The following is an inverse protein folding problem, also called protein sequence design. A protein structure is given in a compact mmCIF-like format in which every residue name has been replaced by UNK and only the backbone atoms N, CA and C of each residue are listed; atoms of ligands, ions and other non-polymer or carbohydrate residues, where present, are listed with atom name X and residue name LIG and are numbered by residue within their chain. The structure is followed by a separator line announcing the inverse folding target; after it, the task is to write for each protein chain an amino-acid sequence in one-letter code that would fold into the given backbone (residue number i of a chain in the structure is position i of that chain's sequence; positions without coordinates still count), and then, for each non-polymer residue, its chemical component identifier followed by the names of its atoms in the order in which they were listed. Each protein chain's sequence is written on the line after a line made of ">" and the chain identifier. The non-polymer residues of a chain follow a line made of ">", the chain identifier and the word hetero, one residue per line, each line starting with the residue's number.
data_IF_977540746815
#
_entry.id   IF_977540746815
#
_cell.length_a   1.000
_cell.length_b   1.000
_cell.length_c   1.000
_cell.angle_alpha   90.00
_cell.angle_beta   90.00
_cell.angle_gamma   90.00
#
_symmetry.space_group_name_H-M   'P 1'
#
loop_
_entity.id
_entity.type
_entity.pdbx_description
1 polymer ?
#
# COMPACT_ATOMS: atom_id res chain seq x y z
N UNK A 1 4.31 15.33 -16.40
CA UNK A 1 3.78 16.05 -17.76
C UNK A 1 2.66 14.28 -17.61
N UNK A 2 3.06 13.21 -17.41
CA UNK A 2 2.03 12.24 -17.75
C UNK A 2 0.98 12.03 -17.19
N UNK A 3 1.01 12.42 -15.58
CA UNK A 3 -0.02 12.97 -14.83
C UNK A 3 -0.97 14.06 -14.89
N UNK A 4 -0.44 14.86 -15.16
CA UNK A 4 -1.31 16.09 -15.62
C UNK A 4 -2.14 16.16 -16.44
N UNK A 5 -1.50 15.16 -17.65
CA UNK A 5 -2.33 15.04 -19.19
C UNK A 5 -3.84 13.74 -18.64
N UNK A 6 -3.20 13.08 -17.90
CA UNK A 6 -4.21 12.22 -17.19
C UNK A 6 -5.40 12.61 -16.52
N UNK A 7 -5.19 13.43 -15.61
CA UNK A 7 -5.82 14.13 -14.51
C UNK A 7 -6.55 15.05 -15.77
N UNK A 8 -6.10 16.12 -16.70
CA UNK A 8 -7.12 16.97 -17.35
C UNK A 8 -8.20 15.81 -18.26
N UNK A 9 -7.70 14.78 -19.11
CA UNK A 9 -8.78 13.67 -19.69
C UNK A 9 -9.55 13.08 -18.75
N UNK A 10 -9.47 13.12 -17.77
CA UNK A 10 -10.79 12.10 -17.07
C UNK A 10 -11.09 13.76 -16.56
N UNK A 11 -11.23 14.63 -15.81
CA UNK A 11 -11.91 16.07 -16.29
C UNK A 11 -13.03 16.10 -17.39
N UNK A 12 -12.05 16.11 -18.75
CA UNK A 12 -12.71 15.94 -19.95
C UNK A 12 -14.09 15.02 -20.37
N UNK A 13 -13.53 13.93 -19.40
CA UNK A 13 -14.37 13.12 -20.04
C UNK A 13 -15.62 12.72 -19.31
N UNK A 14 -15.37 13.27 -17.70
CA UNK A 14 -15.94 14.11 -16.69
C UNK A 14 -16.91 15.03 -17.25
N UNK A 15 -16.46 15.84 -18.03
CA UNK A 15 -17.34 17.10 -18.16
C UNK A 15 -18.70 16.48 -19.56
N UNK A 16 -18.07 15.66 -20.41
CA UNK A 16 -18.98 15.19 -21.76
C UNK A 16 -20.06 14.24 -20.89
N UNK A 17 -19.83 13.16 -19.44
CA UNK A 17 -20.88 12.56 -18.81
C UNK A 17 -21.98 13.46 -18.70
N UNK A 18 -23.30 12.92 -18.83
CA UNK A 18 -24.78 13.61 -18.56
C UNK A 18 -25.05 13.49 -17.10
N UNK A 19 -24.22 13.39 -16.11
CA UNK A 19 -24.86 13.10 -14.53
C UNK A 19 -24.44 14.55 -13.98
N UNK A 20 -24.85 15.23 -13.12
CA UNK A 20 -25.12 15.92 -11.94
C UNK A 20 -23.73 15.78 -10.82
N UNK A 21 -22.84 16.58 -11.63
CA UNK A 21 -21.42 15.93 -10.59
C UNK A 21 -21.31 17.47 -9.68
N UNK A 22 -20.95 16.82 -8.67
CA UNK A 22 -20.31 17.24 -7.66
C UNK A 22 -18.86 17.95 -7.52
N UNK A 23 -19.00 18.98 -8.83
CA UNK A 23 -17.62 19.44 -9.29
C UNK A 23 -16.97 20.48 -7.59
N UNK A 24 -17.73 21.03 -6.76
CA UNK A 24 -17.45 21.44 -6.00
C UNK A 24 -16.40 20.40 -5.18
N UNK A 25 -16.60 19.07 -4.70
CA UNK A 25 -15.75 18.93 -3.66
C UNK A 25 -14.78 17.67 -4.59
N UNK A 26 -14.90 17.83 -5.65
CA UNK A 26 -13.72 17.42 -6.63
C UNK A 26 -12.58 18.05 -6.67
N UNK A 27 -13.06 19.18 -7.04
CA UNK A 27 -12.04 20.68 -7.07
C UNK A 27 -11.67 20.81 -5.61
N UNK A 28 -12.31 21.18 -4.77
CA UNK A 28 -11.89 21.10 -3.08
C UNK A 28 -11.16 19.77 -2.79
N UNK A 29 -11.18 18.44 -2.97
CA UNK A 29 -10.38 17.39 -2.49
C UNK A 29 -8.87 17.69 -3.18
N UNK A 30 -8.97 18.12 -4.23
CA UNK A 30 -7.90 17.98 -5.15
C UNK A 30 -7.07 19.34 -4.82
N UNK A 31 -7.47 20.61 -4.38
CA UNK A 31 -6.73 21.85 -3.75
C UNK A 31 -6.43 21.59 -2.46
N UNK A 32 -7.30 21.10 -1.58
CA UNK A 32 -6.77 20.36 -0.41
C UNK A 32 -5.84 19.46 -0.58
N UNK A 33 -6.11 18.78 -0.98
CA UNK A 33 -4.73 17.16 -1.09
C UNK A 33 -3.20 17.64 -1.64
N UNK A 34 -3.88 18.93 -2.67
CA UNK A 34 -2.15 19.35 -3.26
C UNK A 34 -1.38 20.31 -2.65
N UNK A 35 -2.22 20.86 -1.80
CA UNK A 35 -2.06 22.01 -0.55
C UNK A 35 -1.15 21.10 0.67
N UNK A 36 -1.69 20.32 1.17
CA UNK A 36 -1.12 18.99 2.27
C UNK A 36 -0.11 18.90 1.60
N UNK A 37 0.29 18.14 0.36
CA UNK A 37 1.12 17.41 -0.22
C UNK A 37 2.44 18.23 -0.43
N UNK A 38 2.45 19.21 -1.01
CA UNK A 38 2.91 20.38 -1.75
C UNK A 38 4.03 20.95 0.11
N UNK A 39 3.22 21.11 1.12
CA UNK A 39 3.52 21.42 2.05
C UNK A 39 5.22 20.84 3.01
N UNK A 40 3.87 19.36 3.03
CA UNK A 40 4.76 18.47 3.51
C UNK A 40 5.70 17.72 3.22
N UNK A 41 5.91 17.82 1.57
CA UNK A 41 7.09 17.55 0.97
C UNK A 41 7.66 18.65 0.77
N UNK A 42 7.76 20.02 0.82
CA UNK A 42 8.51 20.95 1.28
C UNK A 42 9.61 21.13 2.64
N UNK A 43 8.81 20.74 3.80
CA UNK A 43 9.23 20.83 4.65
C UNK A 43 9.71 20.18 5.48
N UNK A 44 10.06 18.74 4.90
CA UNK A 44 10.52 17.55 5.31
C UNK A 44 11.98 17.75 5.38
N UNK A 45 12.61 17.32 5.97
CA UNK A 45 14.30 16.90 6.11
C UNK A 45 14.82 16.52 5.39
N UNK A 46 15.88 16.52 4.32
CA UNK A 46 16.56 15.27 3.37
C UNK A 46 16.75 14.09 4.34
N UNK A 47 17.16 14.08 5.71
CA UNK A 47 16.90 12.81 6.29
C UNK A 47 15.73 12.03 6.54
N UNK A 48 14.63 13.07 6.97
CA UNK A 48 13.10 12.18 6.76
C UNK A 48 12.42 11.77 5.69
N UNK A 49 13.13 12.02 4.23
CA UNK A 49 12.68 11.71 2.88
C UNK A 49 12.47 9.73 3.35
N UNK A 50 12.45 9.26 3.97
CA UNK A 50 11.96 7.73 3.79
C UNK A 50 10.95 7.42 4.72
N UNK A 51 10.02 8.69 5.59
CA UNK A 51 9.40 8.92 6.25
C UNK A 51 7.67 9.59 5.41
N UNK A 52 8.51 10.29 4.72
CA UNK A 52 7.40 11.15 4.12
C UNK A 52 7.00 9.79 2.45
N UNK A 53 8.35 9.48 1.93
CA UNK A 53 7.72 8.28 0.93
C UNK A 53 7.04 7.58 1.50
N UNK A 54 7.05 6.77 2.68
CA UNK A 54 6.09 5.71 3.20
C UNK A 54 4.99 6.27 3.22
N UNK A 55 4.32 7.50 3.69
CA UNK A 55 3.32 7.93 4.29
C UNK A 55 2.50 8.51 2.80
N UNK A 56 3.08 9.02 2.04
CA UNK A 56 2.70 9.13 1.02
C UNK A 56 2.56 7.79 -0.03
N UNK A 57 2.91 6.79 0.11
CA UNK A 57 2.95 5.38 -0.54
C UNK A 57 1.46 4.92 0.28
N UNK A 58 1.67 5.19 1.78
CA UNK A 58 0.09 4.59 2.24
C UNK A 58 -1.18 5.60 1.72
N UNK A 59 -1.00 6.58 1.25
CA UNK A 59 -1.95 7.02 0.90
C UNK A 59 -2.55 7.13 -0.88
N UNK A 60 -1.39 6.27 -1.47
CA UNK A 60 -2.20 6.49 -2.65
C UNK A 60 -2.75 4.57 -2.58
N UNK A 61 -2.06 4.20 -1.92
CA UNK A 61 -2.98 2.79 -1.28
C UNK A 61 -4.52 2.98 -0.24
N UNK A 62 -4.50 3.65 -0.09
CA UNK A 62 -6.30 4.58 0.75
C UNK A 62 -6.81 4.46 -0.35
N UNK A 63 -6.06 5.81 -1.10
CA UNK A 63 -7.13 5.84 -2.57
C UNK A 63 -7.58 5.06 -3.43
N UNK A 64 -6.52 3.90 -3.59
CA UNK A 64 -6.86 2.70 -4.74
C UNK A 64 -8.21 2.07 -4.00
N UNK A 65 -7.89 1.84 -2.34
CA UNK A 65 -8.91 0.67 -1.97
C UNK A 65 -10.40 2.07 -1.64
N UNK A 66 -10.12 3.45 -1.25
CA UNK A 66 -11.56 4.32 -0.95
C UNK A 66 -12.21 4.11 -2.61
N UNK A 67 -11.67 4.26 -3.74
CA UNK A 67 -12.57 3.97 -4.82
C UNK A 67 -12.81 2.71 -4.92
N UNK A 68 -12.15 1.57 -4.68
CA UNK A 68 -12.78 -0.14 -4.60
C UNK A 68 -13.97 0.09 -3.75
N UNK A 69 -13.89 0.76 -2.87
CA UNK A 69 -15.38 1.06 -1.93
C UNK A 69 -16.77 1.75 -2.57
N UNK A 70 -16.04 2.95 -2.84
CA UNK A 70 -17.18 3.89 -3.30
C UNK A 70 -17.76 3.07 -4.64
N UNK A 71 -17.17 1.94 -5.48
CA UNK A 71 -17.24 1.39 -6.75
C UNK A 71 -18.38 0.41 -5.71
N UNK A 72 -18.37 -0.64 -4.83
CA UNK A 72 -18.79 -1.35 -4.50
C UNK A 72 -20.46 -0.75 -3.44
N UNK A 73 -20.10 0.40 -3.10
CA UNK A 73 -20.82 0.94 -2.09
C UNK A 73 -22.21 1.33 -2.90
N UNK A 74 -21.81 2.09 -4.49
CA UNK A 74 -22.83 2.32 -5.27
C UNK A 74 -24.09 1.22 -5.32
N UNK A 75 -23.84 0.53 -5.40
CA UNK A 75 -24.75 -0.70 -5.47
C UNK A 75 -25.34 -1.35 -4.34
N UNK A 76 -24.90 -0.63 -3.10
CA UNK A 76 -25.71 -1.07 -2.07
C UNK A 76 -26.73 0.33 -1.69
N UNK A 77 -26.00 1.60 -1.93
CA UNK A 77 -27.05 2.81 -1.90
C UNK A 77 -27.99 2.71 -2.44
N UNK A 78 -27.91 2.62 -3.94
CA UNK A 78 -28.92 2.76 -4.89
C UNK A 78 -29.51 1.58 -5.36
N UNK A 79 -30.72 0.38 -5.31
CA UNK A 79 -31.37 -0.57 -5.41
C UNK A 79 -31.47 -0.33 -6.87
N UNK A 80 -31.73 0.62 -7.56
CA UNK A 80 -32.24 1.09 -8.32
C UNK A 80 -31.23 0.14 -9.44
N UNK A 81 -29.63 0.73 -9.45
CA UNK A 81 -28.83 0.14 -10.00
C UNK A 81 -28.70 -1.80 -10.00
N UNK A 82 -29.18 -2.23 -11.35
CA UNK A 82 -28.40 -3.22 -12.00
C UNK A 82 -27.04 -4.12 -11.20
N UNK A 83 -27.43 -5.19 -10.60
CA UNK A 83 -26.10 -5.58 -10.60
C UNK A 83 -25.19 -6.31 -11.57
N UNK A 84 -24.26 -5.82 -12.17
CA UNK A 84 -23.79 -7.01 -12.95
C UNK A 84 -23.70 -8.37 -12.55
N UNK A 85 -23.87 -8.90 -14.11
CA UNK A 85 -24.11 -10.48 -14.09
C UNK A 85 -22.85 -11.32 -14.69
N UNK A 86 -22.50 -12.70 -14.21
CA UNK A 86 -21.64 -13.16 -14.59
C UNK A 86 -20.44 -12.83 -14.26
N UNK A 87 -19.21 -13.05 -15.43
CA UNK A 87 -17.71 -12.70 -15.47
C UNK A 87 -17.73 -11.27 -14.78
N UNK A 88 -18.28 -10.30 -15.42
CA UNK A 88 -18.22 -8.59 -15.21
C UNK A 88 -18.55 -8.56 -13.49
N UNK A 89 -18.93 -9.41 -13.32
CA UNK A 89 -19.44 -9.45 -11.87
C UNK A 89 -18.73 -10.23 -10.41
N UNK A 90 -17.73 -11.20 -11.16
CA UNK A 90 -16.78 -11.42 -10.40
C UNK A 90 -15.45 -10.79 -10.96
N UNK A 91 -15.36 -9.93 -11.49
CA UNK A 91 -14.06 -9.55 -11.76
C UNK A 91 -14.16 -8.00 -11.01
N UNK A 92 -15.59 -7.37 -10.61
CA UNK A 92 -15.58 -6.51 -10.24
C UNK A 92 -15.45 -6.63 -8.19
N UNK A 93 -15.79 -7.88 -8.31
CA UNK A 93 -16.04 -8.04 -6.74
C UNK A 93 -14.46 -8.47 -6.21
N UNK A 94 -13.75 -9.12 -7.24
CA UNK A 94 -12.58 -10.11 -7.11
C UNK A 94 -11.52 -8.59 -6.93
N UNK A 95 -11.84 -7.91 -7.79
CA UNK A 95 -10.30 -6.52 -7.74
C UNK A 95 -11.33 -5.70 -6.88
N UNK A 96 -12.22 -5.35 -6.72
CA UNK A 96 -12.42 -4.98 -5.44
C UNK A 96 -12.32 -5.30 -4.33
N UNK A 97 -12.40 -6.09 -3.32
CA UNK A 97 -11.77 -6.75 -2.68
C UNK A 97 -10.06 -7.48 -2.50
N UNK A 98 -9.76 -7.30 -3.22
CA UNK A 98 -7.84 -7.19 -3.71
C UNK A 98 -7.59 -5.82 -3.32
N UNK A 99 -7.95 -4.84 -4.49
CA UNK A 99 -7.47 -3.45 -4.15
C UNK A 99 -7.88 -3.07 -2.31
N UNK A 100 -8.94 -3.59 -1.80
CA UNK A 100 -9.08 -3.14 -0.18
C UNK A 100 -8.22 -4.03 0.34
N UNK A 101 -7.91 -5.25 0.10
CA UNK A 101 -6.80 -5.58 0.68
C UNK A 101 -5.65 -5.38 1.12
N UNK A 102 -5.07 -5.00 -0.32
CA UNK A 102 -3.60 -4.31 -0.68
C UNK A 102 -3.72 -2.78 -0.24
N UNK A 103 -4.94 -2.41 -0.61
CA UNK A 103 -4.53 -0.83 -0.08
C UNK A 103 -4.85 -0.65 1.35
N UNK A 104 -5.93 -0.79 2.28
CA UNK A 104 -5.58 -0.68 3.61
C UNK A 104 -4.69 -0.97 3.72
N UNK A 105 -4.12 -2.68 3.87
CA UNK A 105 -2.57 -3.04 4.53
C UNK A 105 -1.70 -1.93 4.00
N UNK A 106 -1.40 -1.42 2.56
CA UNK A 106 -0.90 -0.74 2.75
C UNK A 106 -0.66 0.61 3.42
N UNK A 107 -2.21 1.26 3.65
CA UNK A 107 -2.22 2.16 4.33
C UNK A 107 -1.24 2.07 5.60
N UNK A 108 -1.82 1.28 7.06
CA UNK A 108 -1.47 1.07 7.91
C UNK A 108 -0.52 0.18 8.13
N UNK A 109 0.32 -0.44 7.34
CA UNK A 109 1.69 -0.96 7.34
C UNK A 109 2.33 0.50 7.19
N UNK A 110 2.39 1.28 6.16
CA UNK A 110 2.93 2.49 5.67
C UNK A 110 3.34 3.57 6.91
N UNK A 111 1.92 3.79 7.53
CA UNK A 111 1.92 4.44 8.75
C UNK A 111 2.61 3.94 10.10
N UNK A 112 2.70 2.69 10.31
CA UNK A 112 3.91 1.61 11.12
C UNK A 112 5.62 2.29 10.57
N UNK A 113 5.27 1.95 9.57
CA UNK A 113 6.35 1.96 8.90
C UNK A 113 7.09 3.72 9.26
N UNK A 114 6.45 4.96 8.79
CA UNK A 114 6.96 5.83 9.18
C UNK A 114 6.93 6.34 10.84
N UNK A 115 6.36 5.75 11.55
CA UNK A 115 6.32 5.48 13.25
C UNK A 115 7.90 5.16 13.33
N UNK A 116 7.85 3.83 13.10
CA UNK A 116 9.36 2.99 13.11
C UNK A 116 10.81 3.87 12.75
N UNK A 117 10.49 4.38 11.51
CA UNK A 117 11.11 5.22 10.99
C UNK A 117 11.85 6.75 11.81
N UNK A 118 10.96 7.46 12.24
CA UNK A 118 10.47 8.74 13.30
C UNK A 118 11.43 8.10 14.54
N UNK A 119 11.32 6.95 15.00
CA UNK A 119 12.21 6.50 16.28
C UNK A 119 11.22 6.36 17.10
N UNK A 120 9.79 6.32 16.93
CA UNK A 120 8.71 6.35 17.79
C UNK A 120 7.54 7.16 17.37
N UNK A 121 6.30 7.12 18.17
CA UNK A 121 5.49 7.89 18.40
C UNK A 121 5.89 8.99 19.72
N UNK A 122 5.37 10.42 19.77
CA UNK A 122 4.79 11.10 21.20
C UNK A 122 3.11 10.94 20.95
N UNK A 123 3.02 10.73 22.32
CA UNK A 123 1.58 10.35 22.75
C UNK A 123 1.41 11.04 24.26
N UNK A 124 0.10 12.03 24.05
CA UNK A 124 -0.21 12.86 25.17
C UNK A 124 1.36 13.45 25.84
N UNK A 125 2.39 13.86 25.26
CA UNK A 125 3.84 14.31 25.55
C UNK A 125 4.63 13.48 26.04
N UNK A 126 4.39 12.03 25.94
CA UNK A 126 5.59 11.01 25.81
C UNK A 126 6.36 10.08 24.79
N UNK A 127 6.75 10.34 24.67
CA UNK A 127 8.04 9.27 23.92
C UNK A 127 7.54 7.94 23.91
N UNK A 128 6.74 7.43 22.70
CA UNK A 128 6.56 5.45 23.09
C UNK A 128 7.43 5.03 21.86
N UNK A 129 8.21 4.55 22.05
CA UNK A 129 9.12 3.72 20.59
C UNK A 129 8.07 2.69 20.58
N UNK A 130 8.15 2.03 19.08
CA UNK A 130 7.45 1.34 18.30
C UNK A 130 7.99 0.18 18.59
N UNK A 131 7.14 -1.36 19.10
CA UNK A 131 7.60 -2.20 19.90
C UNK A 131 8.45 -2.80 18.52
N UNK A 132 9.08 -3.18 18.45
CA UNK A 132 9.78 -4.54 17.48
C UNK A 132 9.57 -5.83 17.76
N UNK A 133 8.18 -6.39 17.91
CA UNK A 133 8.07 -7.36 18.54
C UNK A 133 7.20 -8.37 17.28
N UNK A 134 8.58 -9.51 17.74
CA UNK A 134 7.92 -10.39 16.67
C UNK A 134 8.13 -11.90 17.21
N UNK A 135 7.39 -12.40 17.71
CA UNK A 135 7.09 -13.45 18.30
C UNK A 135 6.72 -14.57 16.87
N UNK A 136 7.82 -15.98 16.67
CA UNK A 136 6.76 -16.95 15.82
C UNK A 136 5.95 -16.68 15.45
N UNK A 137 4.93 -17.32 16.00
CA UNK A 137 3.40 -17.29 16.29
C UNK A 137 2.95 -16.31 15.23
N UNK A 138 3.33 -15.23 15.22
CA UNK A 138 2.79 -13.88 14.19
C UNK A 138 2.81 -14.60 12.98
N UNK A 139 3.59 -15.26 12.48
CA UNK A 139 4.20 -15.73 11.05
C UNK A 139 2.23 -16.66 10.52
N UNK A 140 2.36 -17.15 11.56
CA UNK A 140 1.14 -17.87 11.03
C UNK A 140 -0.36 -17.33 10.83
N UNK A 141 -0.24 -16.14 11.70
CA UNK A 141 -1.39 -14.98 12.11
C UNK A 141 -1.29 -14.45 10.29
N UNK A 142 -0.18 -13.75 10.10
CA UNK A 142 -0.35 -13.28 8.78
C UNK A 142 -1.21 -14.18 7.76
N UNK A 143 -0.42 -15.43 7.22
CA UNK A 143 -1.27 -16.17 6.12
C UNK A 143 -2.46 -16.91 6.52
N UNK A 144 -3.05 -16.60 8.07
CA UNK A 144 -4.10 -17.06 8.57
C UNK A 144 -5.47 -15.39 7.97
N UNK A 145 -4.70 -14.62 8.34
CA UNK A 145 -5.38 -13.38 8.17
C UNK A 145 -5.46 -12.97 6.80
N UNK A 146 -4.38 -13.41 6.14
CA UNK A 146 -4.72 -13.52 4.16
C UNK A 146 -5.44 -13.83 4.16
N UNK A 147 -5.83 -15.59 4.45
CA UNK A 147 -6.63 -16.51 3.96
C UNK A 147 -7.85 -16.08 3.93
N UNK A 148 -8.14 -15.51 5.78
CA UNK A 148 -9.28 -15.02 6.14
C UNK A 148 -10.20 -13.90 4.82
N UNK A 149 -8.94 -12.95 4.19
CA UNK A 149 -9.50 -12.01 3.61
C UNK A 149 -10.07 -12.65 2.22
N UNK A 150 -9.02 -13.14 1.22
CA UNK A 150 -9.24 -13.88 0.50
C UNK A 150 -10.72 -15.02 0.68
N UNK A 151 -10.80 -15.69 1.66
CA UNK A 151 -12.39 -16.34 1.85
C UNK A 151 -13.52 -14.95 1.95
N UNK A 152 -13.42 -14.67 2.01
CA UNK A 152 -14.41 -13.18 2.65
C UNK A 152 -14.53 -12.92 1.12
N UNK A 153 -13.27 -12.22 0.14
CA UNK A 153 -13.80 -11.95 -1.21
C UNK A 153 -14.97 -12.96 -2.01
N UNK A 154 -14.36 -14.38 -1.79
CA UNK A 154 -14.62 -15.16 -2.35
C UNK A 154 -16.65 -15.44 -2.23
N UNK A 155 -16.64 -14.83 -0.55
CA UNK A 155 -18.30 -15.33 -0.41
C UNK A 155 -18.72 -14.23 -0.68
N UNK A 156 -18.04 -12.42 -0.70
CA UNK A 156 -18.69 -11.93 -1.17
C UNK A 156 -19.07 -11.65 -3.08
N UNK A 157 -19.10 -12.97 -3.71
CA UNK A 157 -19.28 -13.15 -5.05
C UNK A 157 -20.98 -13.79 -4.79
N UNK A 158 -21.29 -13.92 -3.78
CA UNK A 158 -22.34 -14.98 -3.68
C UNK A 158 -23.43 -13.77 -3.15
N UNK A 159 -22.52 -12.83 -2.55
CA UNK A 159 -23.73 -11.71 -2.10
C UNK A 159 -23.04 -10.58 -2.00
N UNK A 160 -22.79 -9.68 -3.08
CA UNK A 160 -21.83 -9.27 -2.84
C UNK A 160 -22.71 -7.50 -1.90
N UNK A 161 -23.72 -7.39 -2.43
CA UNK A 161 -24.68 -6.38 -1.31
C UNK A 161 -24.07 -6.53 0.45
N UNK A 162 -23.74 -7.46 1.00
CA UNK A 162 -23.44 -7.89 2.17
C UNK A 162 -22.69 -7.13 2.56
N UNK A 163 -23.08 -5.84 3.66
CA UNK A 163 -21.72 -4.66 4.47
C UNK A 163 -21.01 -5.17 5.03
N UNK A 164 -21.21 -6.42 5.74
CA UNK A 164 -20.71 -7.37 7.39
C UNK A 164 -19.35 -7.29 6.23
N UNK A 165 -19.14 -8.42 4.94
CA UNK A 165 -17.95 -8.86 4.46
C UNK A 165 -17.41 -7.67 4.03
N UNK A 166 -17.53 -6.53 3.52
CA UNK A 166 -17.30 -5.03 3.45
C UNK A 166 -16.03 -5.11 4.36
N UNK A 167 -17.04 -4.74 5.41
CA UNK A 167 -16.25 -4.03 6.67
C UNK A 167 -15.38 -4.89 7.12
N UNK A 168 -15.41 -6.31 7.11
CA UNK A 168 -14.66 -7.42 7.35
C UNK A 168 -13.31 -7.26 6.90
N UNK A 169 -13.26 -7.56 5.45
CA UNK A 169 -12.26 -7.31 4.59
C UNK A 169 -11.10 -6.42 4.93
N UNK A 170 -11.88 -4.49 4.62
CA UNK A 170 -11.54 -3.53 5.77
C UNK A 170 -10.28 -3.49 6.93
N UNK A 171 -11.49 -4.30 7.94
CA UNK A 171 -10.67 -4.22 9.09
C UNK A 171 -9.72 -5.28 9.88
N UNK A 172 -9.82 -6.42 8.40
CA UNK A 172 -8.73 -7.42 8.68
C UNK A 172 -7.14 -7.13 7.68
N UNK A 173 -7.57 -6.38 6.94
CA UNK A 173 -6.40 -5.74 6.14
C UNK A 173 -5.70 -4.83 7.06
N UNK A 174 -6.64 -3.65 7.34
CA UNK A 174 -5.85 -2.78 8.13
C UNK A 174 -4.88 -3.45 9.25
N UNK A 175 -5.66 -4.22 10.19
CA UNK A 175 -4.83 -5.52 10.86
C UNK A 175 -3.54 -5.99 9.95
N UNK A 176 -3.92 -6.49 9.14
CA UNK A 176 -3.08 -7.19 8.48
C UNK A 176 -1.46 -6.14 8.17
N UNK A 177 -2.33 -5.31 7.78
CA UNK A 177 -0.81 -4.32 7.72
C UNK A 177 -0.05 -3.82 8.91
N UNK A 178 -0.40 -3.66 10.06
CA UNK A 178 -0.24 -3.59 11.37
C UNK A 178 0.93 -4.74 11.48
N UNK A 179 0.23 -6.03 11.55
CA UNK A 179 1.09 -6.96 11.94
C UNK A 179 2.14 -7.65 11.11
N UNK A 180 1.90 -7.08 9.71
CA UNK A 180 2.95 -7.87 8.85
C UNK A 180 4.56 -6.93 8.94
N UNK A 181 4.34 -4.88 9.63
CA UNK A 181 5.07 -4.36 9.61
C UNK A 181 5.85 -4.44 11.25
N UNK A 182 4.73 -4.76 12.20
CA UNK A 182 5.40 -5.09 13.48
C UNK A 182 6.41 -5.72 13.81
N UNK A 183 6.82 -6.58 13.27
CA UNK A 183 7.83 -7.69 13.76
C UNK A 183 9.59 -7.07 12.65
N UNK A 184 9.01 -6.34 12.02
CA UNK A 184 10.31 -5.98 11.28
C UNK A 184 10.76 -4.47 11.92
N UNK A 185 12.68 -4.97 11.79
CA UNK A 185 13.32 -3.88 12.28
C UNK A 185 13.75 -2.92 12.10
N UNK A 186 13.64 -1.64 12.57
CA UNK A 186 14.30 -0.22 11.93
C UNK A 186 15.60 -0.42 10.71
N UNK A 187 16.64 -1.77 10.65
CA UNK A 187 17.62 -1.53 9.57
C UNK A 187 17.01 -1.93 8.22
N UNK A 188 15.78 -2.56 8.63
CA UNK A 188 14.85 -3.10 7.34
C UNK A 188 13.94 -2.78 6.93
N UNK A 189 13.74 -1.37 7.29
CA UNK A 189 12.23 -0.55 6.95
C UNK A 189 12.35 0.01 5.57
N UNK A 190 13.89 0.38 4.94
CA UNK A 190 14.16 0.68 3.83
C UNK A 190 13.08 -0.45 1.94
N UNK A 191 13.42 -1.44 3.15
CA UNK A 191 12.71 -2.98 1.96
C UNK A 191 11.14 -2.57 1.92
N UNK A 192 10.89 -2.75 3.52
CA UNK A 192 9.51 -2.55 3.82
C UNK A 192 8.80 -1.54 3.01
N UNK A 193 9.54 -0.33 3.21
CA UNK A 193 8.90 0.66 2.11
C UNK A 193 8.84 0.42 0.77
N UNK A 194 9.90 -0.11 -0.20
CA UNK A 194 10.01 -0.29 -1.23
C UNK A 194 8.70 -1.74 -1.90
N UNK A 195 8.72 -2.41 -0.80
CA UNK A 195 7.55 -3.82 -0.88
C UNK A 195 6.11 -2.66 -0.71
N UNK A 196 5.90 -2.47 0.05
CA UNK A 196 4.65 -1.63 0.03
C UNK A 196 4.46 -0.27 -0.77
N UNK A 197 5.34 0.18 -1.86
CA UNK A 197 5.25 0.52 -2.38
C UNK A 197 4.73 0.13 -3.95
N UNK A 198 5.54 -1.31 -4.07
CA UNK A 198 4.86 -2.27 -4.88
C UNK A 198 3.07 -2.42 -4.80
N UNK A 199 3.03 -3.03 -3.65
CA UNK A 199 1.94 -2.70 -3.33
C UNK A 199 0.76 -2.02 -3.49
N UNK A 200 1.28 -0.69 -3.66
CA UNK A 200 0.62 0.45 -3.70
C UNK A 200 -0.31 0.28 -4.83
N UNK A 201 1.05 0.62 -6.14
CA UNK A 201 0.90 0.25 -7.20
C UNK A 201 -0.16 -1.23 -8.03
N UNK A 202 0.25 -2.55 -7.20
CA UNK A 202 -0.71 -3.33 -7.32
C UNK A 202 -2.08 -3.21 -6.98
N UNK A 203 -2.20 -2.52 -6.39
CA UNK A 203 -3.83 -1.65 -5.56
C UNK A 203 -4.55 -1.30 -6.34
N UNK A 204 -3.53 -0.06 -7.12
CA UNK A 204 -4.02 1.16 -8.21
C UNK A 204 -4.41 0.49 -9.35
N UNK A 205 -3.79 -0.86 -9.56
CA UNK A 205 -3.83 -1.79 -11.42
C UNK A 205 -5.29 -2.03 -10.81
N UNK A 206 -5.95 -3.00 -9.70
CA UNK A 206 -6.65 -3.77 -9.28
C UNK A 206 -7.89 -2.68 -9.45
N UNK A 207 -7.67 -1.63 -9.08
CA UNK A 207 -9.13 -0.08 -9.08
C UNK A 207 -9.03 -0.07 -10.54
N UNK A 208 -8.08 -0.05 -11.74
CA UNK A 208 -8.05 0.07 -12.98
C UNK A 208 -8.63 -0.75 -13.69
N UNK A 209 -8.93 -2.12 -13.14
CA UNK A 209 -9.86 -2.94 -13.41
C UNK A 209 -11.51 -2.95 -12.86
N UNK A 210 -11.59 -2.44 -11.81
CA UNK A 210 -12.77 -2.08 -11.63
C UNK A 210 -13.61 -1.24 -12.10
N UNK A 211 -12.99 0.20 -12.63
CA UNK A 211 -13.34 1.48 -13.48
C UNK A 211 -13.12 1.07 -14.48
N UNK A 212 -12.84 0.05 -15.33
CA UNK A 212 -12.12 -0.17 -16.75
C UNK A 212 -11.39 1.04 -17.24
N UNK A 213 -10.06 1.81 -16.42
CA UNK A 213 -9.32 2.55 -16.61
C UNK A 213 -8.16 2.18 -16.87
N UNK A 214 -7.53 2.34 -18.25
CA UNK A 214 -6.35 1.74 -18.93
C UNK A 214 -5.17 2.21 -18.23
N UNK A 215 -5.43 3.52 -18.12
CA UNK A 215 -4.20 4.08 -17.31
C UNK A 215 -3.61 3.77 -16.19
N UNK A 216 -4.80 3.49 -15.06
CA UNK A 216 -4.58 2.89 -13.73
C UNK A 216 -3.61 1.66 -13.89
N UNK A 217 -4.74 0.54 -14.56
CA UNK A 217 -4.17 -0.22 -15.04
C UNK A 217 -2.42 -0.33 -15.41
N UNK A 218 -2.10 0.23 -16.45
CA UNK A 218 -0.74 0.27 -17.10
C UNK A 218 0.53 0.79 -15.60
N UNK A 219 -0.40 2.05 -15.05
CA UNK A 219 0.56 2.86 -14.25
C UNK A 219 0.93 2.00 -13.34
N UNK A 220 -0.51 1.32 -12.72
CA UNK A 220 -0.42 0.50 -11.21
C UNK A 220 0.47 -0.15 -11.65
N UNK A 221 0.44 -1.41 -12.54
CA UNK A 221 1.12 -3.05 -12.79
C UNK A 221 2.49 -2.20 -12.87
N UNK A 222 3.05 -1.21 -13.45
CA UNK A 222 4.54 -0.41 -14.17
C UNK A 222 4.98 0.00 -12.59
N UNK A 223 4.54 0.26 -11.66
CA UNK A 223 4.57 1.17 -10.17
C UNK A 223 4.97 -0.37 -9.76
N UNK A 224 4.24 -1.30 -9.76
CA UNK A 224 4.17 -2.50 -8.92
C UNK A 224 5.47 -3.44 -8.92
N UNK A 225 5.58 -3.65 -10.55
CA UNK A 225 6.99 -4.59 -11.19
C UNK A 225 8.00 -4.22 -10.54
N UNK A 226 8.07 -2.43 -10.94
CA UNK A 226 9.20 -1.81 -10.45
C UNK A 226 9.66 -2.00 -9.12
N UNK A 227 8.13 -1.38 -8.33
CA UNK A 227 8.84 -1.73 -6.81
C UNK A 227 9.22 -3.20 -6.56
N UNK A 228 8.59 -4.29 -6.92
CA UNK A 228 9.00 -5.15 -6.35
C UNK A 228 10.41 -5.47 -6.91
N UNK A 229 11.18 -5.31 -8.14
CA UNK A 229 11.93 -5.09 -8.42
C UNK A 229 13.04 -4.57 -7.55
N UNK A 230 12.83 -3.27 -7.22
CA UNK A 230 13.92 -2.35 -6.43
C UNK A 230 13.78 -2.94 -5.16
N UNK A 231 12.73 -3.66 -4.70
CA UNK A 231 12.91 -3.96 -3.18
C UNK A 231 13.82 -5.64 -3.02
N UNK A 232 13.53 -6.46 -4.14
CA UNK A 232 14.93 -7.36 -4.74
C UNK A 232 16.24 -7.09 -4.49
N UNK A 233 16.23 -5.98 -4.94
CA UNK A 233 17.42 -5.14 -5.63
C UNK A 233 18.17 -4.81 -4.38
N UNK A 234 17.02 -4.13 -2.91
CA UNK A 234 17.67 -3.96 -1.89
C UNK A 234 18.46 -4.94 -0.80
N UNK A 235 17.14 -5.62 -1.03
CA UNK A 235 17.46 -6.98 -0.11
C UNK A 235 18.75 -7.78 -0.51
N UNK A 236 19.28 -8.10 -2.09
CA UNK A 236 21.06 -8.21 -2.38
C UNK A 236 21.93 -7.25 -1.83
N UNK A 237 21.69 -5.81 -1.91
CA UNK A 237 22.72 -4.89 -1.10
C UNK A 237 22.88 -4.86 0.06
N UNK A 238 21.69 -5.08 0.80
CA UNK A 238 21.93 -5.57 1.98
C UNK A 238 21.87 -6.72 2.69
N UNK A 239 22.39 -8.08 1.70
CA UNK A 239 22.91 -9.29 2.02
C UNK A 239 21.89 -10.41 2.46
N UNK A 240 20.15 -9.90 2.57
CA UNK A 240 19.00 -9.95 2.64
C UNK A 240 18.10 -10.54 2.14
N UNK A 241 17.40 -11.89 2.29
CA UNK A 241 16.48 -12.28 1.49
C UNK A 241 14.95 -11.44 1.74
N UNK A 242 14.38 -11.37 0.78
CA UNK A 242 12.85 -10.84 1.13
C UNK A 242 11.56 -12.03 1.89
N UNK A 243 12.36 -13.05 2.35
CA UNK A 243 11.70 -14.09 3.27
C UNK A 243 11.95 -13.64 4.32
N UNK A 244 13.60 -13.67 4.61
CA UNK A 244 14.15 -13.82 6.00
C UNK A 244 13.68 -11.65 6.63
N UNK A 245 13.45 -10.66 5.51
CA UNK A 245 12.96 -9.49 6.03
C UNK A 245 11.58 -9.66 6.41
N UNK A 246 10.96 -10.59 5.86
CA UNK A 246 9.34 -10.77 5.86
C UNK A 246 8.89 -11.44 7.11
N UNK A 247 9.35 -12.33 7.85
CA UNK A 247 9.09 -13.73 8.40
C UNK A 247 10.25 -13.91 9.42
N UNK A 248 11.19 -12.99 9.81
CA UNK A 248 12.32 -13.33 10.55
C UNK A 248 11.33 -12.87 12.23
N UNK A 249 11.68 -13.76 13.27
CA UNK A 249 11.20 -13.62 13.94
C UNK A 249 12.34 -12.93 14.89
N UNK A 250 12.17 -11.62 15.54
CA UNK A 250 12.94 -10.70 16.51
C UNK A 250 12.35 -11.47 18.32
N UNK A 251 13.40 -12.15 18.23
CA UNK A 251 12.90 -12.75 19.91
C UNK A 251 13.54 -14.43 19.92
N UNK A 252 14.34 -14.88 19.08
CA UNK A 252 14.93 -15.97 19.69
C UNK A 252 16.55 -15.99 20.22
N UNK A 253 17.05 -16.37 20.98
CA UNK A 253 18.34 -16.47 22.26
C UNK A 253 19.16 -16.95 20.97
N UNK A 254 20.09 -15.99 20.31
CA UNK A 254 21.17 -16.51 19.29
C UNK A 254 22.30 -15.12 19.52
N UNK A 255 23.04 -14.61 20.20
CA UNK A 255 24.15 -13.89 19.89
C UNK A 255 24.82 -13.99 19.11
N UNK A 256 25.16 -14.08 17.53
CA UNK A 256 26.29 -14.57 16.34
C UNK A 256 27.35 -13.34 17.46
N UNK A 257 28.42 -14.23 17.04
CA UNK A 257 29.61 -13.35 17.57
C UNK A 257 30.46 -12.92 15.79
N UNK A 258 30.08 -11.58 15.73
CA UNK A 258 30.12 -11.54 14.41
C UNK A 258 31.53 -10.66 13.93
N UNK A 259 32.12 -11.74 13.55
CA UNK A 259 33.62 -11.33 13.47
C UNK A 259 33.45 -10.88 11.59
N UNK A 260 33.66 -9.64 11.45
CA UNK A 260 34.12 -8.29 10.42
C UNK A 260 33.14 -8.34 9.57
N UNK A 261 31.90 -7.74 9.00
CA UNK A 261 30.67 -8.49 8.08
C UNK A 261 32.19 -7.75 6.42
N UNK A 262 32.27 -9.06 5.68
CA UNK A 262 32.29 -8.64 4.56
C UNK A 262 31.31 -7.93 3.53
N UNK A 263 31.14 -6.90 3.42
CA UNK A 263 30.43 -6.62 1.79
C UNK A 263 31.59 -6.65 0.83
N UNK A 264 30.52 -6.96 0.11
CA UNK A 264 31.23 -7.79 -1.52
C UNK A 264 30.47 -6.21 -2.39
N UNK A 265 30.87 -5.98 -3.48
CA UNK A 265 30.53 -4.96 -4.72
C UNK A 265 30.67 -5.44 -5.87
N UNK A 266 29.41 -4.94 -6.49
CA UNK A 266 29.79 -5.67 -7.72
C UNK A 266 30.11 -4.75 -8.26
N UNK A 267 30.68 -4.98 -10.08
CA UNK A 267 31.89 -4.12 -10.54
C UNK A 267 31.51 -3.22 -11.14
N UNK A 268 30.00 -2.92 -11.53
CA UNK A 268 29.39 -1.53 -11.46
C UNK A 268 29.18 -0.45 -10.45
N UNK A 269 28.95 -1.46 -9.34
CA UNK A 269 29.00 -0.32 -8.18
C UNK A 269 29.91 0.45 -7.70
N UNK A 270 31.40 -0.65 -8.08
CA UNK A 270 33.17 0.07 -8.10
C UNK A 270 33.51 1.45 -9.12
N UNK A 271 32.46 1.21 -9.94
CA UNK A 271 32.61 1.58 -11.56
C UNK A 271 31.87 2.81 -10.81
N UNK A 272 30.82 3.40 -10.53
CA UNK A 272 30.23 4.13 -9.86
C UNK A 272 30.90 4.87 -8.65
N UNK A 273 31.40 4.24 -7.99
CA UNK A 273 32.25 5.32 -6.76
C UNK A 273 33.34 5.93 -7.57
N UNK A 274 34.37 5.04 -8.32
CA UNK A 274 35.07 6.04 -9.06
C UNK A 274 34.96 6.80 -10.32
N UNK A 275 33.72 6.98 -10.72
CA UNK A 275 33.46 8.03 -11.78
C UNK A 275 32.55 9.28 -11.21
N UNK A 276 32.76 9.07 -9.98
CA UNK A 276 32.13 10.41 -9.13
C UNK A 276 33.04 11.61 -9.08
#
# INVERSE_FOLDING_TARGET
>A
MGMLVAVITTVVDMQLSTGGMNWELIIAGLVVGSIIGIIMAVKVEMTGMPELVALFNGFGGAASALVALSETWKYIEDPTLTLPTGLTLQVIVVAAGLSALVGWMTLTGSLLAMFKLKGGVEILGKWFSTPTWGPSWLNPVKVLLTISVLALIVMSINDPTNTDYLWAIIGISCLLGIVLVLPIGGADMPVVVSLLNSLSGIAAAFTGFIISNPVLIVAGSLVGASGLILTFIMCKAMNRTLPDVLFKSFGGSTKETVTRTKVGSDPDEVAMMVDG
#
